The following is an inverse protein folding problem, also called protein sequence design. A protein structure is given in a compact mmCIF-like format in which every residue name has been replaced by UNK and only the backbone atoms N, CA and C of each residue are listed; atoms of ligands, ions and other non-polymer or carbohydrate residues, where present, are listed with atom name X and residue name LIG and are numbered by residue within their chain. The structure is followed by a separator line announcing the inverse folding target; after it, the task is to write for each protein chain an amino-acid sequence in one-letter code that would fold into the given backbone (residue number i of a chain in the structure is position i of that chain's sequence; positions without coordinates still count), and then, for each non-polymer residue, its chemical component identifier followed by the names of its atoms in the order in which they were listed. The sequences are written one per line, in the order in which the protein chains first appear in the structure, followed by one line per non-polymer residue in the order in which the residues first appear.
data_IF_532940229587
#
_entry.id   IF_532940229587
#
_cell.length_a   1.000
_cell.length_b   1.000
_cell.length_c   1.000
_cell.angle_alpha   90.00
_cell.angle_beta   90.00
_cell.angle_gamma   90.00
#
_symmetry.space_group_name_H-M   'P 1'
#
loop_
_entity.id
_entity.type
_entity.pdbx_description
1 polymer ?
#
# COMPACT_ATOMS: atom_id res chain seq x y z
N UNK A 1 61.35 -15.70 -47.55
CA UNK A 1 61.88 -14.77 -46.36
C UNK A 1 60.49 -13.64 -46.18
N UNK A 2 60.16 -13.80 -44.94
CA UNK A 2 58.93 -12.83 -44.86
C UNK A 2 59.08 -11.37 -44.90
N UNK A 3 58.89 -10.86 -45.80
CA UNK A 3 59.27 -9.63 -46.06
C UNK A 3 58.51 -8.15 -45.24
N UNK A 4 57.89 -8.24 -44.58
CA UNK A 4 57.51 -7.66 -43.33
C UNK A 4 57.93 -7.39 -42.23
N UNK A 5 59.33 -7.69 -41.98
CA UNK A 5 60.34 -8.21 -40.62
C UNK A 5 60.97 -6.56 -40.52
N UNK A 6 60.48 -5.66 -39.53
CA UNK A 6 61.55 -4.34 -39.83
C UNK A 6 63.00 -4.48 -39.63
N UNK A 7 63.74 -4.04 -40.42
CA UNK A 7 65.00 -4.30 -41.02
C UNK A 7 66.18 -3.77 -39.71
N UNK A 8 65.42 -2.85 -38.66
CA UNK A 8 66.19 -2.48 -37.51
C UNK A 8 65.45 -2.20 -36.33
N UNK A 9 66.08 -2.81 -35.07
CA UNK A 9 65.35 -2.88 -33.77
C UNK A 9 64.89 -1.28 -33.41
N UNK A 10 64.77 0.33 -33.84
CA UNK A 10 64.32 1.28 -33.65
C UNK A 10 62.75 1.10 -34.71
N UNK A 11 63.00 1.01 -35.73
CA UNK A 11 61.94 0.42 -36.33
C UNK A 11 60.61 -0.62 -35.76
N UNK A 12 61.13 -1.99 -35.29
CA UNK A 12 60.67 -3.05 -34.22
C UNK A 12 59.61 -2.04 -32.97
N UNK A 13 60.58 -1.14 -32.20
CA UNK A 13 60.30 -0.69 -31.45
C UNK A 13 59.38 0.77 -31.72
N UNK A 14 58.89 1.23 -32.82
CA UNK A 14 58.35 2.27 -33.62
C UNK A 14 56.70 1.34 -34.03
N UNK A 15 56.85 0.46 -34.15
CA UNK A 15 55.57 -0.52 -34.48
C UNK A 15 55.00 -0.99 -33.56
N UNK A 16 55.84 -1.64 -32.56
CA UNK A 16 55.60 -1.42 -31.28
C UNK A 16 54.44 -0.56 -30.54
N UNK A 17 55.04 0.54 -30.70
CA UNK A 17 54.86 1.86 -29.71
C UNK A 17 53.52 2.16 -30.36
N UNK A 18 53.24 2.16 -31.71
CA UNK A 18 51.68 2.46 -32.58
C UNK A 18 50.73 1.33 -32.45
N UNK A 19 51.56 0.46 -32.06
CA UNK A 19 50.08 -0.25 -31.56
C UNK A 19 49.99 -0.45 -30.36
N UNK A 20 50.79 -0.33 -29.46
CA UNK A 20 50.19 0.02 -27.75
C UNK A 20 49.17 0.91 -27.68
N UNK A 21 50.17 2.09 -28.51
CA UNK A 21 48.84 3.13 -28.38
C UNK A 21 47.20 3.50 -29.15
N UNK A 22 47.23 2.40 -30.32
CA UNK A 22 46.58 2.10 -30.59
C UNK A 22 45.31 1.15 -30.24
N UNK A 23 46.20 0.19 -29.65
CA UNK A 23 45.37 -0.57 -28.40
C UNK A 23 44.16 0.46 -27.26
N UNK A 24 45.18 1.03 -26.81
CA UNK A 24 44.92 2.40 -25.61
C UNK A 24 43.38 2.96 -26.20
N UNK A 25 44.03 3.74 -27.33
CA UNK A 25 42.49 4.51 -27.69
C UNK A 25 41.37 3.73 -28.21
N UNK A 26 41.48 2.70 -28.71
CA UNK A 26 40.39 1.33 -28.90
C UNK A 26 39.78 1.20 -27.27
N UNK A 27 40.27 0.87 -26.29
CA UNK A 27 40.03 0.73 -25.09
C UNK A 27 39.58 2.04 -24.58
N UNK A 28 40.12 3.00 -24.80
CA UNK A 28 39.37 4.22 -23.79
C UNK A 28 37.89 4.07 -24.53
N UNK A 29 37.82 4.19 -26.07
CA UNK A 29 36.77 4.56 -26.79
C UNK A 29 35.58 3.32 -26.59
N UNK A 30 36.20 2.15 -26.37
CA UNK A 30 35.12 1.26 -25.66
C UNK A 30 34.45 1.84 -24.75
N UNK A 31 35.76 1.77 -23.64
CA UNK A 31 34.99 2.29 -22.44
C UNK A 31 34.10 3.42 -22.32
N UNK A 32 34.33 4.55 -22.83
CA UNK A 32 33.73 5.38 -22.79
C UNK A 32 32.47 5.01 -23.36
N UNK A 33 31.66 4.11 -24.40
CA UNK A 33 31.21 3.80 -25.18
C UNK A 33 30.20 3.04 -24.32
N UNK A 34 30.87 2.06 -23.24
CA UNK A 34 29.68 1.34 -22.59
C UNK A 34 29.25 2.21 -21.32
N UNK A 35 30.28 3.53 -20.85
CA UNK A 35 29.79 4.12 -20.09
C UNK A 35 28.60 5.20 -20.43
N UNK A 36 28.91 5.67 -21.55
CA UNK A 36 27.31 6.58 -22.35
C UNK A 36 26.04 5.37 -22.42
N UNK A 37 26.15 4.13 -22.60
CA UNK A 37 25.02 3.08 -22.82
C UNK A 37 24.41 3.07 -21.54
N UNK A 38 25.26 2.50 -20.58
CA UNK A 38 24.79 2.57 -19.00
C UNK A 38 24.21 3.90 -18.77
N UNK A 39 24.90 5.14 -18.86
CA UNK A 39 23.80 6.01 -18.31
C UNK A 39 22.80 6.19 -18.79
N UNK A 40 22.64 5.66 -20.27
CA UNK A 40 21.02 5.87 -21.15
C UNK A 40 20.49 5.22 -20.91
N UNK A 41 20.63 3.69 -20.46
CA UNK A 41 19.67 2.95 -19.18
C UNK A 41 19.16 3.22 -17.91
N UNK A 42 20.36 3.81 -17.10
CA UNK A 42 20.16 4.47 -15.93
C UNK A 42 18.73 5.93 -16.10
N UNK A 43 19.32 6.31 -17.00
CA UNK A 43 17.92 7.32 -17.65
C UNK A 43 16.90 6.83 -17.59
N UNK A 44 16.78 5.75 -18.34
CA UNK A 44 15.75 5.11 -18.59
C UNK A 44 15.16 4.01 -17.10
N UNK A 45 15.68 3.76 -16.63
CA UNK A 45 15.34 3.83 -15.18
C UNK A 45 14.82 4.52 -14.19
N UNK A 46 15.33 5.59 -14.01
CA UNK A 46 14.63 7.06 -13.54
C UNK A 46 13.29 7.79 -13.86
N UNK A 47 13.17 7.29 -15.53
CA UNK A 47 11.82 7.93 -16.19
C UNK A 47 10.94 6.64 -15.83
N UNK A 48 11.35 5.43 -15.58
CA UNK A 48 10.29 4.53 -14.96
C UNK A 48 9.76 4.68 -13.61
N UNK A 49 10.90 4.99 -12.95
CA UNK A 49 11.04 4.74 -11.63
C UNK A 49 9.72 5.05 -10.95
N UNK A 50 9.08 6.72 -11.11
CA UNK A 50 8.23 7.07 -10.63
C UNK A 50 7.08 6.16 -10.58
N UNK A 51 6.76 5.69 -11.87
CA UNK A 51 5.34 4.43 -11.80
C UNK A 51 6.17 3.27 -11.11
N UNK A 52 6.64 3.05 -10.72
CA UNK A 52 7.43 1.34 -9.48
C UNK A 52 6.75 1.95 -8.43
N UNK A 53 7.11 3.41 -7.90
CA UNK A 53 6.62 3.73 -6.69
C UNK A 53 5.57 4.01 -6.66
N UNK A 54 4.60 4.53 -7.13
CA UNK A 54 3.05 4.80 -7.92
C UNK A 54 2.50 3.16 -7.12
N UNK A 55 2.94 2.12 -8.52
CA UNK A 55 2.65 1.11 -8.22
C UNK A 55 2.10 0.59 -7.05
N UNK A 56 3.94 0.50 -5.95
CA UNK A 56 3.90 -0.17 -4.79
C UNK A 56 2.59 0.68 -3.54
N UNK A 57 2.80 1.75 -3.74
CA UNK A 57 1.76 2.74 -2.88
C UNK A 57 0.34 2.54 -3.25
N UNK A 58 0.42 2.41 -4.10
CA UNK A 58 -1.32 1.73 -4.62
C UNK A 58 -1.25 0.09 -4.28
N UNK A 59 -0.62 -0.57 -4.08
CA UNK A 59 -0.44 -1.73 -3.74
C UNK A 59 -0.86 -1.72 -2.27
N UNK A 60 -0.22 -0.87 -1.66
CA UNK A 60 -0.23 -0.88 -0.02
C UNK A 60 -1.49 -0.23 0.63
N UNK A 61 -2.22 0.62 -0.49
CA UNK A 61 -3.40 0.94 0.21
C UNK A 61 -4.41 0.06 -0.32
N UNK A 62 -4.29 -0.76 -1.19
CA UNK A 62 -5.77 -1.52 -1.72
C UNK A 62 -5.40 -2.48 -0.46
N UNK A 63 -4.23 -3.04 0.28
CA UNK A 63 -4.12 -4.27 0.77
C UNK A 63 -5.17 -3.26 2.27
N UNK A 64 -4.65 -2.28 2.73
CA UNK A 64 -5.48 -1.60 4.12
C UNK A 64 -6.88 -1.17 3.80
N UNK A 65 -7.19 -0.98 2.54
CA UNK A 65 -8.53 -0.89 2.23
C UNK A 65 -9.40 -2.03 2.29
N UNK A 66 -9.20 -3.07 1.62
CA UNK A 66 -9.41 -4.40 1.62
C UNK A 66 -9.79 -5.03 3.70
N UNK A 67 -8.90 -4.55 4.19
CA UNK A 67 -8.54 -4.83 5.85
C UNK A 67 -9.58 -4.50 6.46
N UNK A 68 -10.22 -2.51 5.65
CA UNK A 68 -10.94 -2.09 6.74
C UNK A 68 -12.09 -2.44 6.42
N UNK A 69 -12.72 -2.77 4.87
CA UNK A 69 -13.37 -3.21 4.05
C UNK A 69 -14.07 -4.61 4.91
N UNK A 70 -13.03 -5.26 5.22
CA UNK A 70 -13.46 -7.39 5.83
C UNK A 70 -14.20 -6.63 7.16
N UNK A 71 -12.99 -5.63 8.03
CA UNK A 71 -12.88 -5.91 9.13
C UNK A 71 -14.58 -4.89 9.83
N UNK A 72 -14.71 -3.96 8.83
CA UNK A 72 -16.16 -2.96 8.98
C UNK A 72 -17.39 -3.77 9.05
N UNK A 73 -16.96 -4.37 7.52
CA UNK A 73 -18.66 -5.36 6.94
C UNK A 73 -18.78 -6.78 7.57
N UNK A 74 -17.49 -7.13 8.70
CA UNK A 74 -17.62 -7.95 10.18
C UNK A 74 -18.67 -7.58 10.60
N UNK A 75 -18.46 -6.60 11.17
CA UNK A 75 -18.84 -5.52 12.40
C UNK A 75 -20.62 -5.28 11.93
N UNK A 76 -20.60 -4.65 10.70
CA UNK A 76 -22.55 -4.37 10.25
C UNK A 76 -23.07 -5.69 10.11
N UNK A 77 -22.23 -6.35 9.37
CA UNK A 77 -23.09 -8.43 9.23
C UNK A 77 -23.93 -8.34 11.26
N UNK A 78 -22.69 -8.28 12.65
CA UNK A 78 -23.37 -8.98 13.64
C UNK A 78 -24.39 -7.67 13.77
N UNK A 79 -24.53 -6.42 13.38
CA UNK A 79 -25.30 -5.83 13.98
C UNK A 79 -26.60 -5.81 13.10
N UNK A 80 -26.51 -6.42 11.50
CA UNK A 80 -27.75 -6.53 11.12
C UNK A 80 -28.53 -7.43 11.80
N UNK A 81 -27.95 -9.02 12.01
CA UNK A 81 -28.43 -9.79 12.37
C UNK A 81 -28.89 -9.45 13.91
N UNK A 82 -28.40 -8.80 14.90
CA UNK A 82 -28.94 -8.07 16.54
C UNK A 82 -29.93 -7.08 16.45
N UNK A 83 -30.09 -6.31 15.06
CA UNK A 83 -31.68 -5.51 14.42
C UNK A 83 -32.14 -5.97 14.18
N UNK A 84 -32.25 -7.58 13.47
CA UNK A 84 -33.24 -7.85 12.90
C UNK A 84 -34.16 -8.49 14.33
N UNK A 85 -33.32 -9.30 15.37
CA UNK A 85 -33.68 -9.88 16.48
C UNK A 85 -35.05 -8.69 17.05
N UNK A 86 -34.10 -7.63 17.02
CA UNK A 86 -34.97 -6.64 18.08
C UNK A 86 -36.04 -5.60 17.03
N UNK A 87 -36.35 -6.13 15.92
CA UNK A 87 -37.29 -5.61 15.16
C UNK A 87 -38.32 -6.56 15.21
N UNK A 88 -37.97 -8.24 15.68
CA UNK A 88 -38.92 -9.69 15.69
C UNK A 88 -39.81 -9.69 17.14
N UNK A 89 -38.91 -8.98 18.18
CA UNK A 89 -39.07 -8.35 19.40
C UNK A 89 -40.21 -7.52 19.12
N UNK A 90 -39.99 -6.21 18.82
CA UNK A 90 -40.68 -4.81 18.74
C UNK A 90 -41.77 -5.46 17.77
N UNK A 91 -41.83 -6.09 16.98
CA UNK A 91 -43.04 -6.89 16.13
C UNK A 91 -44.54 -7.42 17.16
N UNK A 92 -43.51 -8.65 17.83
CA UNK A 92 -44.21 -9.26 18.90
C UNK A 92 -44.91 -8.11 20.00
N UNK A 93 -43.94 -7.08 20.57
CA UNK A 93 -44.74 -5.97 21.53
C UNK A 93 -45.92 -5.95 20.39
N UNK A 94 -46.04 -5.44 19.78
CA UNK A 94 -46.85 -4.62 18.98
C UNK A 94 -48.10 -5.19 18.70
N UNK A 95 -48.01 -6.49 18.46
CA UNK A 95 -49.33 -7.43 18.32
C UNK A 95 -49.62 -7.93 19.80
N UNK A 96 -48.88 -7.68 20.74
CA UNK A 96 -50.06 -7.95 21.98
C UNK A 96 -50.49 -6.14 22.23
N UNK A 97 -50.66 -5.26 21.92
CA UNK A 97 -51.14 -4.05 21.76
C UNK A 97 -53.01 -4.23 21.26
N UNK A 98 -53.09 -4.71 22.07
CA UNK A 98 -54.57 -4.23 21.81
C UNK A 98 -55.49 -3.71 22.63
N UNK A 99 -57.19 -3.67 22.50
CA UNK A 99 -57.93 -2.10 23.07
C UNK A 99 -58.28 -3.05 24.68
N UNK A 100 -58.28 -3.86 24.98
CA UNK A 100 -58.75 -5.14 26.25
C UNK A 100 -57.36 -4.32 27.11
N UNK A 101 -56.66 -4.02 26.77
CA UNK A 101 -55.31 -3.59 27.93
C UNK A 101 -56.19 -2.44 28.78
N UNK A 102 -56.90 -1.89 27.86
CA UNK A 102 -56.71 -0.34 28.64
C UNK A 102 -58.01 -0.81 30.05
N UNK A 103 -58.48 -2.14 30.48
CA UNK A 103 -59.11 -2.39 31.18
C UNK A 103 -58.44 -3.06 32.49
N UNK A 104 -59.39 -1.92 33.38
CA UNK A 104 -58.67 -2.20 34.27
C UNK A 104 -58.19 -3.50 35.43
N UNK A 105 -58.67 -4.47 35.07
CA UNK A 105 -58.48 -6.12 34.85
C UNK A 105 -57.16 -6.27 34.72
N UNK A 106 -56.42 -5.89 33.36
CA UNK A 106 -55.48 -6.50 32.57
C UNK A 106 -54.17 -5.22 32.48
N UNK A 107 -54.08 -4.13 33.60
CA UNK A 107 -53.18 -3.07 34.42
C UNK A 107 -51.57 -4.19 34.58
N UNK A 108 -52.35 -5.27 34.97
CA UNK A 108 -50.97 -5.88 35.05
C UNK A 108 -49.93 -6.61 33.73
N UNK A 109 -50.72 -6.83 33.12
CA UNK A 109 -50.21 -7.17 31.55
C UNK A 109 -50.02 -6.06 30.74
N UNK A 110 -50.47 -4.92 31.16
CA UNK A 110 -50.41 -3.52 30.27
C UNK A 110 -48.62 -2.78 30.68
N UNK A 111 -48.96 -3.06 32.09
CA UNK A 111 -47.68 -2.99 32.98
C UNK A 111 -46.41 -3.68 32.64
N UNK A 112 -46.36 -4.88 32.57
CA UNK A 112 -45.50 -5.73 32.24
C UNK A 112 -45.08 -5.58 30.66
N UNK A 113 -46.20 -5.93 29.81
CA UNK A 113 -45.57 -5.00 28.48
C UNK A 113 -45.15 -3.63 27.99
N UNK A 114 -45.34 -2.80 28.92
CA UNK A 114 -44.18 -1.49 29.16
C UNK A 114 -43.36 -1.73 29.55
N UNK A 115 -42.84 -2.20 30.49
CA UNK A 115 -41.50 -3.24 31.16
C UNK A 115 -40.67 -3.57 29.93
N UNK A 116 -41.42 -4.89 29.12
CA UNK A 116 -40.44 -5.61 28.54
C UNK A 116 -40.01 -3.95 27.08
N UNK A 117 -40.90 -3.27 26.69
CA UNK A 117 -40.75 -2.36 25.44
C UNK A 117 -39.50 -1.64 25.87
N UNK A 118 -39.65 -0.46 27.45
CA UNK A 118 -38.74 0.04 27.85
C UNK A 118 -37.40 -0.49 27.62
N UNK A 119 -37.51 -2.31 28.68
CA UNK A 119 -36.17 -3.00 27.96
C UNK A 119 -35.55 -2.99 26.66
N UNK A 120 -36.55 -3.27 25.89
CA UNK A 120 -35.96 -3.85 24.26
C UNK A 120 -35.44 -2.39 23.61
N UNK A 121 -35.89 -1.22 24.22
CA UNK A 121 -35.72 0.08 23.74
C UNK A 121 -34.18 0.59 24.14
N UNK A 122 -33.82 0.37 25.21
CA UNK A 122 -32.66 0.45 26.52
C UNK A 122 -31.64 -0.69 25.24
N UNK A 123 -31.95 -1.57 25.31
CA UNK A 123 -31.15 -3.06 24.77
C UNK A 123 -30.83 -2.03 23.34
N UNK A 124 -31.64 -1.89 22.28
CA UNK A 124 -31.65 -1.32 21.09
C UNK A 124 -30.51 -0.40 20.87
N UNK A 125 -30.67 0.58 21.81
CA UNK A 125 -30.14 2.23 22.16
C UNK A 125 -28.61 2.02 22.50
N UNK A 126 -28.23 1.12 23.48
CA UNK A 126 -27.16 0.62 23.88
C UNK A 126 -26.08 -0.11 23.09
N UNK A 127 -27.15 -0.87 22.08
CA UNK A 127 -26.23 -1.78 21.18
C UNK A 127 -26.24 -0.61 19.66
N UNK A 128 -26.85 0.09 19.47
CA UNK A 128 -26.34 0.89 18.38
C UNK A 128 -25.01 1.80 18.52
N UNK A 129 -25.20 2.40 20.03
CA UNK A 129 -23.70 2.60 20.51
C UNK A 129 -22.83 2.32 20.87
N UNK A 130 -22.80 0.79 21.26
CA UNK A 130 -21.83 -0.16 20.68
C UNK A 130 -21.41 -0.53 19.33
N UNK A 131 -22.28 -0.62 18.86
CA UNK A 131 -22.00 -0.67 17.29
C UNK A 131 -21.52 0.08 16.87
N UNK A 132 -21.45 1.61 16.82
CA UNK A 132 -20.84 3.15 16.63
C UNK A 132 -19.69 3.30 17.09
N UNK A 133 -19.42 2.73 18.22
CA UNK A 133 -18.12 2.70 19.10
C UNK A 133 -17.06 1.88 18.71
N UNK A 134 -17.85 0.07 18.29
CA UNK A 134 -17.07 -0.76 17.29
C UNK A 134 -16.21 0.05 16.11
N UNK A 135 -17.09 0.25 15.22
CA UNK A 135 -16.61 0.95 14.14
C UNK A 135 -15.89 2.22 13.90
N UNK A 136 -15.98 2.53 15.16
CA UNK A 136 -14.93 4.09 15.35
C UNK A 136 -13.62 3.41 15.65
N UNK A 137 -13.55 2.47 16.78
CA UNK A 137 -12.24 1.38 17.30
C UNK A 137 -11.70 0.98 15.79
N UNK A 138 -12.49 0.44 15.16
CA UNK A 138 -12.07 -0.37 14.27
C UNK A 138 -11.42 0.87 13.05
N UNK A 139 -11.94 1.66 12.40
CA UNK A 139 -11.27 2.34 11.57
C UNK A 139 -10.04 3.30 12.50
N UNK A 140 -10.12 3.82 13.38
CA UNK A 140 -8.93 3.80 14.29
C UNK A 140 -7.48 3.48 14.53
N UNK A 141 -7.60 2.03 14.35
CA UNK A 141 -6.77 0.88 14.20
C UNK A 141 -6.14 0.52 12.78
N UNK A 142 -7.15 0.72 11.87
CA UNK A 142 -6.93 0.38 10.41
C UNK A 142 -6.56 1.55 10.27
N UNK A 143 -6.67 3.08 10.18
CA UNK A 143 -5.58 4.20 10.10
C UNK A 143 -4.06 4.28 10.59
N UNK A 144 -4.50 3.83 11.95
CA UNK A 144 -2.98 3.75 12.62
C UNK A 144 -2.15 3.19 12.18
N UNK A 145 -2.45 1.53 11.69
CA UNK A 145 -1.85 0.39 10.73
C UNK A 145 -1.50 0.91 9.48
N UNK A 146 -2.61 1.78 8.70
CA UNK A 146 -2.14 2.08 7.55
C UNK A 146 -1.03 3.19 7.77
N UNK A 147 -1.37 4.27 8.45
CA UNK A 147 0.05 5.28 8.90
C UNK A 147 1.32 4.87 9.05
N UNK A 148 1.69 4.07 9.81
CA UNK A 148 2.28 3.55 10.35
C UNK A 148 3.08 2.35 9.09
N UNK A 149 2.24 1.56 8.71
CA UNK A 149 3.13 1.17 7.43
C UNK A 149 3.12 1.20 6.29
N UNK A 150 2.83 2.96 5.76
CA UNK A 150 3.26 4.18 4.96
C UNK A 150 4.37 4.67 5.46
N UNK A 151 4.25 5.25 6.77
CA UNK A 151 5.81 5.75 6.98
C UNK A 151 7.07 5.13 6.98
N UNK A 152 6.66 3.53 7.10
CA UNK A 152 7.78 2.62 6.88
C UNK A 152 7.88 2.41 5.41
N UNK A 153 7.11 2.12 4.95
CA UNK A 153 7.42 1.95 3.23
C UNK A 153 8.33 3.04 2.95
N UNK A 154 7.52 4.26 2.86
CA UNK A 154 8.30 5.71 2.14
C UNK A 154 9.83 5.80 3.48
N UNK A 155 9.92 5.67 4.67
CA UNK A 155 11.24 5.70 4.81
C UNK A 155 12.19 4.88 4.61
N UNK A 156 12.04 3.18 4.13
CA UNK A 156 12.41 2.54 3.13
C UNK A 156 12.90 3.13 1.91
N UNK A 157 11.77 3.36 0.75
CA UNK A 157 11.99 3.68 -0.22
C UNK A 157 12.66 4.91 -0.40
N UNK A 158 12.65 5.70 0.64
CA UNK A 158 14.04 7.18 0.45
C UNK A 158 15.28 6.43 1.07
N UNK A 159 15.42 5.39 1.52
CA UNK A 159 16.52 4.69 2.32
C UNK A 159 17.47 4.54 0.47
N UNK A 160 16.70 3.25 0.21
CA UNK A 160 17.13 2.82 -1.37
C UNK A 160 17.53 3.41 -2.54
N UNK A 161 16.50 4.71 -2.48
CA UNK A 161 16.90 5.97 -3.28
C UNK A 161 18.31 6.49 -3.08
N UNK A 162 18.75 6.89 -1.65
CA UNK A 162 20.00 7.53 -1.72
C UNK A 162 21.31 6.36 -1.93
N UNK A 163 20.98 5.43 -1.60
CA UNK A 163 21.75 4.25 -2.08
C UNK A 163 21.65 3.56 -3.74
N UNK A 164 20.98 4.82 -4.29
CA UNK A 164 21.37 4.22 -5.72
C UNK A 164 22.03 5.57 -6.38
N UNK A 165 22.49 4.43 -7.73
CA UNK A 165 23.38 5.74 -8.19
C UNK A 165 22.61 6.14 -9.34
N UNK A 166 22.67 7.83 -9.94
CA UNK A 166 22.04 8.43 -10.91
C UNK A 166 22.64 8.74 -11.68
N UNK A 167 21.86 8.63 -13.24
CA UNK A 167 22.46 9.07 -14.51
C UNK A 167 23.66 10.20 -14.45
N UNK A 168 23.75 11.73 -12.96
CA UNK A 168 24.70 12.03 -12.74
C UNK A 168 26.02 11.82 -12.57
N UNK A 169 25.95 10.77 -11.61
CA UNK A 169 27.10 9.73 -11.03
C UNK A 169 27.72 9.64 -12.19
N UNK A 170 27.66 9.36 -12.89
CA UNK A 170 28.41 8.72 -14.37
C UNK A 170 28.98 9.68 -15.19
N UNK A 171 30.27 10.47 -14.38
CA UNK A 171 31.25 10.79 -15.47
C UNK A 171 31.68 10.03 -16.46
N UNK A 172 31.28 10.35 -17.86
CA UNK A 172 31.31 9.98 -19.04
C UNK A 172 33.34 10.91 -19.25
N UNK A 173 34.12 10.63 -20.15
CA UNK A 173 35.26 11.37 -20.56
C UNK A 173 34.98 12.22 -21.59
N UNK A 174 35.03 13.80 -20.93
CA UNK A 174 34.68 14.80 -22.32
C UNK A 174 35.73 14.83 -23.39
N UNK A 175 34.99 14.51 -24.68
CA UNK A 175 35.77 14.60 -25.80
C UNK A 175 36.62 15.70 -25.44
#
# INVERSE_FOLDING_TARGET
IPEDLPETLERCAEIFQQSLLSYQSQTDNYYNSCLMEFQDQLKLFERELPYVFQLAVDGLFKEHEQKLSYSTGRIRHLFSKQLEVWNNVKAVHKDRLHPSLGHPDNLLQLDTLCQEERKRQKDHTDGVHLNTQMLQDCAADCAQNFVSALAAFTEKLLLELDESITSDDVQVASK
#
